data_IF_816029244837
#
_entry.id   IF_816029244837
#
_cell.length_a   1.000
_cell.length_b   1.000
_cell.length_c   1.000
_cell.angle_alpha   90.00
_cell.angle_beta   90.00
_cell.angle_gamma   90.00
#
_symmetry.space_group_name_H-M   'P 1'
#
loop_
_entity.id
_entity.type
_entity.pdbx_description
1 polymer ?
#
# COMPACT_ATOMS: atom_id res chain seq x y z
N UNK A 1 10.07 -11.54 7.49
CA UNK A 1 10.02 -11.02 6.30
C UNK A 1 9.36 -9.37 6.65
N UNK A 2 9.84 -7.95 6.51
CA UNK A 2 9.09 -6.99 6.76
C UNK A 2 7.48 -6.70 6.19
N UNK A 3 7.02 -5.89 6.77
CA UNK A 3 5.82 -5.35 6.46
C UNK A 3 5.60 -5.19 4.76
N UNK A 4 6.96 -4.19 4.85
CA UNK A 4 7.23 -3.78 3.34
C UNK A 4 7.23 -4.24 2.18
N UNK A 5 8.33 -5.51 2.79
CA UNK A 5 7.81 -6.80 1.64
C UNK A 5 6.64 -7.19 1.45
N UNK A 6 6.41 -7.58 2.78
CA UNK A 6 4.96 -8.36 2.46
C UNK A 6 3.63 -7.67 1.73
N UNK A 7 4.04 -6.36 1.97
CA UNK A 7 2.77 -5.93 0.99
C UNK A 7 3.20 -5.88 -0.73
N UNK A 8 4.47 -5.48 -0.46
CA UNK A 8 4.82 -5.44 -2.11
C UNK A 8 4.24 -6.86 -3.38
N UNK A 9 5.31 -7.89 -1.81
CA UNK A 9 4.34 -9.10 -2.66
C UNK A 9 3.29 -9.33 -2.95
N UNK A 10 1.80 -9.31 -2.15
CA UNK A 10 0.98 -9.01 -2.06
C UNK A 10 0.37 -8.16 -3.34
N UNK A 11 0.25 -7.20 -3.36
CA UNK A 11 0.37 -6.36 -4.77
C UNK A 11 1.01 -6.76 -5.82
N UNK A 12 2.51 -7.64 -5.85
CA UNK A 12 2.28 -8.11 -7.49
C UNK A 12 1.87 -8.76 -7.54
N UNK A 13 1.82 -10.17 -6.63
CA UNK A 13 0.62 -11.36 -6.55
C UNK A 13 -0.98 -11.02 -7.40
N UNK A 14 -1.17 -10.36 -6.77
CA UNK A 14 -2.68 -9.73 -6.62
C UNK A 14 -2.92 -9.06 -8.33
N UNK A 15 -2.00 -8.10 -8.82
CA UNK A 15 -2.41 -7.12 -9.81
C UNK A 15 -1.43 -7.18 -10.72
N UNK A 16 -0.50 -8.08 -10.92
CA UNK A 16 0.90 -7.77 -11.76
C UNK A 16 1.38 -6.97 -12.69
N UNK A 17 1.44 -5.40 -11.37
CA UNK A 17 1.49 -3.91 -11.91
C UNK A 17 2.60 -4.13 -13.01
N UNK A 18 2.31 -2.62 -13.35
CA UNK A 18 3.91 -2.21 -14.55
C UNK A 18 4.21 -1.25 -13.52
N UNK A 19 4.31 -1.00 -13.02
CA UNK A 19 4.93 0.22 -11.57
C UNK A 19 4.24 -0.56 -10.31
N UNK A 20 4.97 -0.15 -9.29
CA UNK A 20 4.89 -0.41 -7.40
C UNK A 20 5.98 0.12 -7.11
N UNK A 21 5.54 1.00 -6.12
CA UNK A 21 7.15 1.68 -5.67
C UNK A 21 6.08 1.57 -3.85
N UNK A 22 6.91 0.91 -2.85
CA UNK A 22 6.06 0.62 -1.41
C UNK A 22 7.13 1.85 -0.70
N UNK A 23 6.47 2.73 -0.21
CA UNK A 23 7.15 3.47 1.30
C UNK A 23 6.96 3.35 2.08
N UNK A 24 7.63 3.17 3.23
CA UNK A 24 7.52 3.14 4.74
C UNK A 24 8.04 4.91 5.12
N UNK A 25 6.61 5.31 5.65
CA UNK A 25 6.49 6.73 6.26
C UNK A 25 6.66 6.40 7.78
N UNK A 26 7.09 5.57 8.42
CA UNK A 26 6.85 5.60 10.10
C UNK A 26 8.05 6.53 10.40
N UNK A 27 8.60 6.65 10.22
CA UNK A 27 9.72 7.63 10.56
C UNK A 27 9.72 9.06 10.86
N UNK A 28 8.70 9.28 9.91
CA UNK A 28 7.56 10.54 9.81
C UNK A 28 7.14 10.80 10.97
N UNK A 29 6.79 9.86 11.85
CA UNK A 29 6.05 10.57 13.11
C UNK A 29 6.57 9.98 14.46
N UNK A 30 7.75 9.89 14.30
CA UNK A 30 8.81 9.82 15.37
C UNK A 30 8.60 10.86 16.47
N UNK A 31 8.97 10.65 17.18
CA UNK A 31 8.72 12.00 18.51
C UNK A 31 6.99 11.87 18.84
N UNK A 32 6.15 11.17 18.38
CA UNK A 32 4.61 11.48 18.40
C UNK A 32 4.29 10.26 19.21
N UNK A 33 3.33 10.54 20.32
CA UNK A 33 2.58 9.60 21.11
C UNK A 33 2.41 8.29 20.09
N UNK A 34 2.64 7.34 20.82
CA UNK A 34 2.28 6.17 19.91
C UNK A 34 3.23 5.51 19.00
N UNK A 35 4.37 6.15 18.97
CA UNK A 35 5.41 6.00 17.78
C UNK A 35 5.95 4.68 18.13
N UNK A 36 6.30 4.04 17.29
CA UNK A 36 7.03 2.77 17.38
C UNK A 36 8.06 2.57 16.66
N UNK A 37 9.56 2.02 17.63
CA UNK A 37 10.77 2.28 17.25
C UNK A 37 10.60 0.73 15.69
N UNK A 38 11.21 1.03 15.01
CA UNK A 38 11.49 0.15 14.13
C UNK A 38 10.45 0.54 12.83
N UNK A 39 9.64 1.29 13.11
CA UNK A 39 8.76 1.65 11.46
C UNK A 39 7.57 0.75 11.53
N UNK A 40 7.08 0.73 10.46
CA UNK A 40 6.12 -0.81 9.61
C UNK A 40 4.92 -0.39 10.01
N UNK A 41 4.35 0.95 10.07
CA UNK A 41 3.47 1.85 10.80
C UNK A 41 2.40 2.25 9.97
N UNK A 42 3.01 2.97 9.12
CA UNK A 42 2.39 3.87 8.11
C UNK A 42 3.30 4.02 6.68
N UNK A 43 2.41 3.29 5.61
CA UNK A 43 3.01 3.57 4.11
C UNK A 43 2.59 4.43 3.34
N UNK A 44 2.87 4.59 2.27
CA UNK A 44 2.55 5.08 1.10
C UNK A 44 2.68 3.96 -0.03
N UNK A 45 1.80 3.51 -0.67
CA UNK A 45 1.31 2.84 -2.33
C UNK A 45 1.42 3.51 -3.56
N UNK A 46 2.71 3.59 -4.27
CA UNK A 46 2.13 4.09 -5.56
C UNK A 46 1.90 2.70 -6.84
N UNK A 47 0.68 2.51 -7.41
CA UNK A 47 1.11 0.98 -8.21
C UNK A 47 0.18 1.72 -9.75
N UNK A 48 0.83 0.69 -10.08
CA UNK A 48 -0.01 0.95 -11.65
C UNK A 48 0.34 -0.33 -12.41
N UNK A 49 -1.52 -0.29 -12.92
CA UNK A 49 -2.23 -1.72 -13.16
C UNK A 49 -3.08 -1.96 -13.88
N UNK A 50 -3.06 -2.51 -15.22
CA UNK A 50 -4.19 -3.03 -16.32
C UNK A 50 -5.67 -3.09 -14.66
N UNK A 51 -5.10 -3.56 -13.87
CA UNK A 51 -6.59 -4.28 -13.12
C UNK A 51 -7.05 -2.93 -12.57
N UNK A 52 -6.88 -1.86 -12.61
CA UNK A 52 -7.07 -0.75 -12.40
C UNK A 52 -7.76 -0.12 -13.71
N UNK A 53 -8.18 -0.53 -14.92
CA UNK A 53 -9.02 0.20 -16.02
C UNK A 53 -10.03 0.07 -15.52
N UNK A 54 -10.56 1.18 -15.72
CA UNK A 54 -12.08 1.20 -16.05
C UNK A 54 -12.95 1.21 -14.44
N UNK A 55 -12.20 0.94 -13.26
CA UNK A 55 -12.41 1.42 -11.47
C UNK A 55 -12.78 2.56 -11.59
N UNK A 56 -13.33 2.91 -10.65
CA UNK A 56 -12.99 4.27 -9.50
C UNK A 56 -12.36 4.15 -9.19
N UNK A 57 -11.84 5.36 -8.21
CA UNK A 57 -10.90 5.42 -7.47
C UNK A 57 -11.26 4.27 -6.00
N UNK A 58 -12.56 4.91 -5.32
CA UNK A 58 -12.80 4.04 -4.34
C UNK A 58 -12.68 2.51 -4.55
N UNK A 59 -13.01 2.12 -5.52
CA UNK A 59 -12.74 -0.03 -6.09
C UNK A 59 -11.55 0.36 -6.16
N UNK A 60 -10.59 0.39 -6.47
CA UNK A 60 -9.28 0.57 -6.50
C UNK A 60 -9.13 0.43 -5.23
N UNK A 61 -9.39 1.31 -4.20
CA UNK A 61 -8.93 1.37 -2.90
C UNK A 61 -9.50 0.00 -2.60
N UNK A 62 -10.63 -0.34 -2.77
CA UNK A 62 -10.85 -1.88 -1.54
C UNK A 62 -10.38 -2.89 -2.30
N UNK A 63 -9.87 -2.33 -3.33
CA UNK A 63 -9.16 -3.95 -4.65
C UNK A 63 -8.17 -3.98 -3.20
N UNK A 64 -7.27 -3.04 -2.72
CA UNK A 64 -5.74 -3.14 -2.62
C UNK A 64 -6.05 -3.53 -0.91
N UNK A 65 -7.49 -2.54 -0.19
CA UNK A 65 -7.30 -3.00 1.32
C UNK A 65 -7.70 -4.48 1.18
N UNK A 66 -8.67 -5.01 0.44
CA UNK A 66 -8.89 -6.42 0.50
C UNK A 66 -7.41 -7.44 0.44
N UNK A 67 -6.94 -7.34 -0.64
CA UNK A 67 -5.35 -7.85 -0.56
C UNK A 67 -4.61 -7.34 0.71
N UNK A 68 -4.73 -6.27 0.88
CA UNK A 68 -3.51 -6.27 2.37
C UNK A 68 -4.40 -6.03 3.55
N UNK A 69 -5.63 -6.93 3.85
CA UNK A 69 -6.48 -7.12 5.01
C UNK A 69 -5.57 -7.67 6.23
N UNK A 70 -5.01 -8.42 6.20
CA UNK A 70 -3.88 -9.02 7.27
C UNK A 70 -3.11 -7.89 7.99
N UNK A 71 -2.91 -7.43 6.66
CA UNK A 71 -1.36 -6.30 7.37
C UNK A 71 -1.99 -4.89 7.92
N UNK A 72 -3.54 -4.57 7.69
CA UNK A 72 -3.95 -3.40 8.11
C UNK A 72 -4.52 -4.05 8.97
N UNK A 73 -4.67 -5.01 9.48
CA UNK A 73 -5.88 -5.79 10.98
C UNK A 73 -4.45 -5.73 11.69
N UNK A 74 -3.28 -5.68 11.63
CA UNK A 74 -2.33 -5.82 12.29
C UNK A 74 -1.20 -5.33 12.25
N UNK A 75 0.00 -4.41 11.62
CA UNK A 75 0.69 -3.74 12.19
C UNK A 75 0.61 -2.23 11.46
N UNK A 76 -0.08 -2.46 10.36
CA UNK A 76 -0.46 -1.07 9.63
C UNK A 76 -1.11 -0.07 9.63
N UNK A 77 -1.41 0.70 10.43
CA UNK A 77 -2.09 2.18 11.15
C UNK A 77 -2.66 2.71 10.02
N UNK A 78 -1.86 3.51 9.07
CA UNK A 78 -2.58 3.98 8.53
C UNK A 78 -1.89 3.48 6.37
N UNK A 79 -2.64 3.67 5.36
CA UNK A 79 -2.17 3.32 3.97
C UNK A 79 -2.70 4.26 3.04
N UNK A 80 -1.21 5.36 2.44
CA UNK A 80 -2.07 5.73 1.31
C UNK A 80 -1.74 5.07 0.06
N UNK A 81 -2.73 5.10 -0.72
CA UNK A 81 -3.53 4.71 -1.76
C UNK A 81 -3.05 5.85 -3.02
N UNK A 82 -1.92 5.22 -4.03
CA UNK A 82 -2.25 6.07 -5.26
C UNK A 82 -2.11 4.60 -6.37
N UNK A 83 -3.75 4.40 -6.77
CA UNK A 83 -3.74 2.89 -7.90
C UNK A 83 -4.08 3.77 -9.48
N UNK A 84 -3.59 3.72 -10.23
CA UNK A 84 -3.76 3.94 -11.55
C UNK A 84 -3.54 2.96 -12.57
N UNK A 85 -4.28 2.76 -13.28
CA UNK A 85 -4.50 2.41 -14.92
C UNK A 85 -3.02 2.75 -15.30
N UNK A 86 -2.58 1.76 -16.46
CA UNK A 86 -1.64 2.38 -17.48
C UNK A 86 -1.83 3.70 -18.60
N UNK A 87 -1.45 4.71 -18.77
CA UNK A 87 -1.84 5.63 -19.29
C UNK A 87 -2.19 6.96 -18.38
N UNK A 88 -2.70 6.53 -17.61
CA UNK A 88 -3.29 7.67 -16.52
C UNK A 88 -2.21 8.74 -15.93
N UNK A 89 -2.36 10.16 -16.40
CA UNK A 89 -1.40 11.31 -15.25
C UNK A 89 -1.73 10.91 -14.06
#
# INVERSE_FOLDING_TARGET
MQTKQRIAEKLTLAFSPQSLEVLDESHQHEGHAGHRPGGETHFRVYIVSDAFDGKTRVARHRMINETLSSELAGSVHALAIHAKAPGEA
#
